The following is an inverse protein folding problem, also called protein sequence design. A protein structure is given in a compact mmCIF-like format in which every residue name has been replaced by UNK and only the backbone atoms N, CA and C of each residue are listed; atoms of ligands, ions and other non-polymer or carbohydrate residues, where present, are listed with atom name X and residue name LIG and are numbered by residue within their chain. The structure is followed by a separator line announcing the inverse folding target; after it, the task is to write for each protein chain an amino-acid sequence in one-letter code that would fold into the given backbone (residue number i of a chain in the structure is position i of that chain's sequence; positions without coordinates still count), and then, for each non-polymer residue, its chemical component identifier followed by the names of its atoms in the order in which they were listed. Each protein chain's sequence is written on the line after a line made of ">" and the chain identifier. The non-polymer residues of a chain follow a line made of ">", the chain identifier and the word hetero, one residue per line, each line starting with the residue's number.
data_IF_065022131503
#
_entry.id   IF_065022131503
#
_cell.length_a   1.000
_cell.length_b   1.000
_cell.length_c   1.000
_cell.angle_alpha   90.00
_cell.angle_beta   90.00
_cell.angle_gamma   90.00
#
_symmetry.space_group_name_H-M   'P 1'
#
loop_
_entity.id
_entity.type
_entity.pdbx_description
1 polymer ?
#
# COMPACT_ATOMS: atom_id res chain seq x y z
N UNK A 1 8.98 -12.07 31.09
CA UNK A 1 9.16 -13.13 29.71
C UNK A 1 7.79 -13.55 29.32
N UNK A 2 6.74 -13.68 29.72
CA UNK A 2 5.44 -13.95 29.34
C UNK A 2 4.83 -12.79 29.09
N UNK A 3 5.43 -11.61 29.34
CA UNK A 3 4.62 -10.53 29.21
C UNK A 3 5.40 -9.97 27.16
N UNK A 4 6.00 -10.39 27.29
CA UNK A 4 7.13 -10.24 25.60
C UNK A 4 6.48 -11.34 24.65
N UNK A 5 5.88 -12.49 25.67
CA UNK A 5 5.24 -13.22 24.39
C UNK A 5 3.85 -12.77 24.03
N UNK A 6 3.17 -12.29 25.26
CA UNK A 6 1.60 -11.68 24.74
C UNK A 6 1.60 -10.72 23.95
N UNK A 7 2.45 -10.04 24.06
CA UNK A 7 2.90 -8.73 23.33
C UNK A 7 3.15 -9.26 21.23
N UNK A 8 4.23 -10.18 21.70
CA UNK A 8 4.56 -10.70 20.27
C UNK A 8 2.89 -11.74 19.56
N UNK A 9 2.37 -12.08 20.37
CA UNK A 9 0.94 -12.35 19.77
C UNK A 9 -0.15 -11.67 19.54
N UNK A 10 -0.21 -10.77 20.50
CA UNK A 10 -0.82 -9.33 19.89
C UNK A 10 -0.78 -8.51 18.75
N UNK A 11 0.72 -8.22 18.73
CA UNK A 11 0.89 -7.53 17.11
C UNK A 11 1.04 -8.32 15.94
N UNK A 12 1.17 -9.96 15.89
CA UNK A 12 0.67 -10.60 15.33
C UNK A 12 -0.37 -10.46 14.97
N UNK A 13 -1.63 -10.77 15.48
CA UNK A 13 -3.07 -10.65 15.63
C UNK A 13 -3.63 -9.37 14.98
N UNK A 14 -2.82 -8.46 15.23
CA UNK A 14 -3.25 -7.23 14.59
C UNK A 14 -2.63 -6.78 13.17
N UNK A 15 -1.57 -7.49 12.95
CA UNK A 15 -0.59 -7.53 11.90
C UNK A 15 -1.29 -8.20 10.73
N UNK A 16 -2.19 -9.40 11.37
CA UNK A 16 -2.90 -10.31 10.55
C UNK A 16 -4.12 -9.45 10.10
N UNK A 17 -5.24 -9.38 10.98
CA UNK A 17 -6.39 -8.41 10.90
C UNK A 17 -6.18 -7.16 10.08
N UNK A 18 -5.39 -6.45 9.81
CA UNK A 18 -4.90 -5.44 9.40
C UNK A 18 -5.31 -5.73 7.63
N UNK A 19 -3.81 -6.95 7.56
CA UNK A 19 -3.36 -7.35 6.14
C UNK A 19 -4.84 -7.88 5.85
N UNK A 20 -5.55 -8.99 6.45
CA UNK A 20 -7.12 -9.12 6.14
C UNK A 20 -8.09 -8.02 5.49
N UNK A 21 -8.17 -7.03 5.52
CA UNK A 21 -8.87 -6.11 5.34
C UNK A 21 -8.24 -5.42 4.22
N UNK A 22 -7.20 -5.01 4.28
CA UNK A 22 -6.36 -4.54 2.78
C UNK A 22 -6.65 -5.70 1.67
N UNK A 23 -6.19 -6.68 1.77
CA UNK A 23 -6.89 -7.74 0.60
C UNK A 23 -7.70 -7.86 0.28
N UNK A 24 -8.62 -8.12 1.09
CA UNK A 24 -10.47 -7.74 0.79
C UNK A 24 -10.31 -6.57 -0.14
N UNK A 25 -10.25 -5.66 0.27
CA UNK A 25 -10.48 -4.51 -0.89
C UNK A 25 -9.89 -4.49 -1.77
N UNK A 26 -8.40 -5.16 -2.13
CA UNK A 26 -7.91 -5.42 -3.53
C UNK A 26 -8.82 -6.26 -4.30
N UNK A 27 -9.16 -7.40 -3.73
CA UNK A 27 -9.64 -8.61 -4.37
C UNK A 27 -10.92 -7.74 -4.74
N UNK A 28 -11.80 -7.23 -3.98
CA UNK A 28 -12.67 -6.41 -4.46
C UNK A 28 -12.63 -5.46 -5.88
N UNK A 29 -11.76 -5.03 -5.74
CA UNK A 29 -11.49 -3.83 -7.29
C UNK A 29 -11.15 -4.59 -8.13
N UNK A 30 -10.48 -5.71 -8.17
CA UNK A 30 -9.83 -6.86 -9.23
C UNK A 30 -11.24 -7.08 -9.63
N UNK A 31 -12.27 -7.57 -9.05
CA UNK A 31 -13.30 -8.78 -9.79
C UNK A 31 -14.20 -7.22 -10.23
N UNK A 32 -14.32 -6.15 -9.32
CA UNK A 32 -15.34 -4.90 -10.13
C UNK A 32 -14.35 -4.64 -12.03
N UNK A 33 -13.10 -5.17 -12.05
CA UNK A 33 -12.56 -4.55 -13.16
C UNK A 33 -11.96 -5.59 -14.22
N UNK A 34 -12.50 -6.58 -13.69
CA UNK A 34 -12.11 -7.97 -14.13
C UNK A 34 -10.31 -8.05 -14.53
N UNK A 35 -9.83 -7.56 -13.53
CA UNK A 35 -8.33 -7.54 -14.03
C UNK A 35 -7.12 -8.55 -13.49
N UNK A 36 -6.77 -9.11 -14.41
CA UNK A 36 -5.99 -10.98 -14.05
C UNK A 36 -4.61 -10.32 -14.28
N UNK A 37 -4.28 -9.20 -15.25
CA UNK A 37 -2.47 -8.95 -16.03
C UNK A 37 -2.44 -7.61 -15.19
N UNK A 38 -0.93 -7.76 -14.91
CA UNK A 38 -0.56 -6.21 -14.87
C UNK A 38 -0.87 -4.79 -15.79
N UNK A 39 -0.80 -5.24 -17.22
CA UNK A 39 -1.14 -4.72 -17.95
C UNK A 39 -2.42 -4.07 -18.03
N UNK A 40 -3.03 -4.65 -17.53
CA UNK A 40 -5.27 -4.65 -17.24
C UNK A 40 -4.72 -3.51 -16.35
N UNK A 41 -4.19 -2.90 -15.28
CA UNK A 41 -4.17 -2.05 -14.27
C UNK A 41 -4.61 -0.72 -14.98
N UNK A 42 -3.84 -0.59 -16.62
CA UNK A 42 -4.37 1.25 -16.84
C UNK A 42 -5.95 1.28 -16.40
N UNK A 43 -6.83 0.41 -16.58
CA UNK A 43 -8.28 -0.02 -16.95
C UNK A 43 -8.88 1.35 -15.99
N UNK A 44 -8.49 0.58 -14.87
CA UNK A 44 -9.10 1.87 -13.08
C UNK A 44 -8.31 2.83 -13.46
N UNK A 45 -7.15 3.00 -13.95
CA UNK A 45 -6.88 4.40 -13.94
C UNK A 45 -7.37 5.44 -15.18
N UNK A 46 -8.76 4.88 -16.10
CA UNK A 46 -9.22 5.84 -17.27
C UNK A 46 -10.43 6.05 -16.69
N UNK A 47 -10.59 5.40 -15.71
CA UNK A 47 -12.76 5.20 -15.18
C UNK A 47 -12.93 6.64 -14.31
N UNK A 48 -12.48 6.75 -12.60
CA UNK A 48 -12.86 7.78 -12.06
C UNK A 48 -11.92 8.05 -11.14
N UNK A 49 -11.80 9.51 -11.29
CA UNK A 49 -10.14 9.68 -10.23
C UNK A 49 -10.38 9.56 -9.29
N UNK A 50 -11.49 9.37 -8.08
CA UNK A 50 -11.58 8.93 -6.97
C UNK A 50 -11.04 7.25 -6.25
N UNK A 51 -11.44 6.58 -7.63
CA UNK A 51 -11.23 5.06 -7.44
C UNK A 51 -9.96 4.79 -7.84
N UNK A 52 -9.40 5.98 -8.47
CA UNK A 52 -7.79 5.59 -8.81
C UNK A 52 -7.12 6.31 -7.39
N UNK A 53 -7.35 7.00 -6.69
CA UNK A 53 -7.09 7.38 -5.38
C UNK A 53 -7.13 6.55 -4.64
N UNK A 54 -8.26 5.93 -4.45
CA UNK A 54 -8.66 4.43 -3.45
C UNK A 54 -7.41 3.39 -3.85
N UNK A 55 -7.40 3.24 -5.12
CA UNK A 55 -6.44 1.69 -5.75
C UNK A 55 -4.77 1.98 -5.19
N UNK A 56 -4.54 3.31 -5.55
CA UNK A 56 -3.57 4.46 -5.16
C UNK A 56 -3.03 4.12 -3.40
N UNK A 57 -4.28 4.05 -2.59
CA UNK A 57 -3.85 4.47 -1.71
C UNK A 57 -3.63 3.15 -0.43
N UNK A 58 -4.15 2.21 -1.64
CA UNK A 58 -4.26 0.78 -0.80
C UNK A 58 -2.75 -0.03 -1.01
N UNK A 59 -2.59 0.17 -2.45
CA UNK A 59 -1.26 0.11 -2.83
C UNK A 59 -0.19 0.51 -1.77
N UNK A 60 -0.07 1.50 -1.75
CA UNK A 60 0.64 2.28 -0.80
C UNK A 60 0.69 2.03 0.81
N UNK A 61 -0.49 1.27 1.66
CA UNK A 61 -0.92 0.89 2.46
C UNK A 61 -0.07 -0.56 2.66
N UNK A 62 -0.07 -1.26 1.54
CA UNK A 62 0.61 -2.66 1.17
C UNK A 62 1.68 -2.26 1.92
N UNK A 63 2.33 -0.93 1.16
CA UNK A 63 3.76 -1.11 1.18
C UNK A 63 4.11 -0.75 2.94
N UNK A 64 3.42 0.31 3.46
CA UNK A 64 3.47 0.32 4.83
C UNK A 64 3.98 2.01 4.76
N UNK A 65 3.98 2.79 4.18
CA UNK A 65 3.74 4.38 4.01
C UNK A 65 3.32 5.21 5.19
N UNK A 66 3.90 5.98 5.75
CA UNK A 66 3.66 6.13 7.62
C UNK A 66 2.20 6.70 7.61
N UNK A 67 1.46 7.60 6.40
CA UNK A 67 -0.15 8.22 6.54
C UNK A 67 -1.07 6.50 6.40
N UNK A 68 -0.76 5.69 6.20
CA UNK A 68 -1.58 4.28 5.87
C UNK A 68 -1.14 3.17 6.88
N UNK A 69 -2.67 2.80 7.16
CA UNK A 69 -3.32 1.57 7.51
C UNK A 69 -1.99 0.32 8.07
N UNK A 70 -1.11 -0.33 6.59
CA UNK A 70 -0.67 -0.99 7.02
C UNK A 70 0.91 -1.12 7.54
N UNK A 71 1.24 0.66 7.59
CA UNK A 71 2.52 1.31 8.74
C UNK A 71 2.40 0.81 10.47
N UNK A 72 1.18 0.99 10.51
CA UNK A 72 1.02 1.08 12.38
C UNK A 72 1.56 -0.42 12.64
N UNK A 73 1.38 -1.52 12.21
CA UNK A 73 1.42 -2.64 12.56
C UNK A 73 3.11 -3.43 12.54
N UNK A 74 4.01 -2.55 11.17
CA UNK A 74 5.17 -2.51 11.30
C UNK A 74 6.09 -1.69 11.94
N UNK A 75 5.41 -0.46 12.47
CA UNK A 75 5.81 0.22 13.29
C UNK A 75 6.05 -0.91 14.86
N UNK A 76 4.98 -1.15 14.80
CA UNK A 76 4.86 -1.84 16.26
C UNK A 76 5.53 -2.97 16.35
N UNK A 77 5.88 -3.38 15.68
CA UNK A 77 7.00 -4.65 15.36
C UNK A 77 8.73 -4.35 15.45
N UNK A 78 8.43 -2.97 14.90
CA UNK A 78 9.76 -2.70 15.29
C UNK A 78 10.42 -1.85 16.25
N UNK A 79 9.17 -1.41 17.12
CA UNK A 79 9.47 -0.48 18.38
C UNK A 79 9.73 -2.15 19.32
N UNK A 80 9.20 -2.98 18.99
CA UNK A 80 8.72 -4.44 20.05
C UNK A 80 10.29 -5.11 20.07
N UNK A 81 10.79 -4.75 18.71
CA UNK A 81 12.28 -5.66 18.89
C UNK A 81 13.45 -4.97 19.18
N UNK A 82 13.63 -3.75 18.90
CA UNK A 82 14.28 -2.40 19.63
C UNK A 82 14.38 -2.73 21.13
N UNK A 83 12.80 -2.76 21.48
CA UNK A 83 13.02 -2.49 23.16
C UNK A 83 13.45 -4.50 23.72
N UNK A 84 13.38 -5.29 22.64
CA UNK A 84 13.70 -6.63 23.16
C UNK A 84 15.45 -6.39 22.44
N UNK A 85 16.15 -5.77 22.33
CA UNK A 85 17.54 -5.85 22.37
C UNK A 85 17.53 -6.21 20.50
N UNK A 86 16.85 -6.81 19.90
CA UNK A 86 16.53 -7.38 18.42
C UNK A 86 17.01 -6.78 17.64
N UNK A 87 18.38 -6.18 17.45
CA UNK A 87 18.72 -4.82 16.39
C UNK A 87 19.18 -5.61 15.05
N UNK A 88 19.62 -6.84 15.05
CA UNK A 88 20.23 -7.35 13.82
C UNK A 88 18.84 -7.81 13.07
N UNK A 89 17.95 -8.23 13.73
CA UNK A 89 16.41 -8.35 13.27
C UNK A 89 15.69 -7.43 12.83
N UNK A 90 15.71 -6.06 13.29
CA UNK A 90 15.20 -4.71 13.11
C UNK A 90 15.85 -4.28 12.01
N UNK A 91 17.14 -4.23 11.54
CA UNK A 91 17.94 -4.12 10.35
C UNK A 91 17.52 -4.62 9.35
N UNK A 92 17.25 -6.07 9.46
CA UNK A 92 16.44 -7.27 7.91
C UNK A 92 15.24 -6.73 7.76
N UNK A 93 14.65 -6.47 8.96
CA UNK A 93 13.02 -6.01 8.84
C UNK A 93 13.00 -4.95 8.06
N UNK A 94 13.50 -3.86 8.32
CA UNK A 94 13.42 -2.36 7.59
C UNK A 94 13.72 -2.46 5.89
N UNK A 95 15.08 -3.35 6.15
CA UNK A 95 15.63 -3.04 4.46
C UNK A 95 14.20 -3.81 3.78
N UNK A 96 14.01 -5.03 4.17
CA UNK A 96 12.75 -5.55 3.08
C UNK A 96 11.94 -4.81 3.21
N UNK A 97 11.39 -4.15 4.10
CA UNK A 97 9.80 -3.19 3.94
C UNK A 97 10.22 -2.09 2.77
N UNK A 98 11.62 -1.85 2.64
CA UNK A 98 11.86 -0.59 1.57
C UNK A 98 11.83 -0.91 0.62
N UNK A 99 12.14 -2.43 -0.01
CA UNK A 99 12.27 -2.86 -0.64
C UNK A 99 10.70 -3.27 -1.38
N UNK A 100 9.55 -3.50 -0.56
CA UNK A 100 8.43 -4.04 -0.86
C UNK A 100 8.18 -2.42 -1.51
N UNK A 101 8.15 -1.26 -0.83
CA UNK A 101 7.70 -0.09 -0.48
C UNK A 101 8.42 0.40 -1.83
N UNK A 102 9.50 0.24 -2.52
CA UNK A 102 10.11 0.51 -3.85
C UNK A 102 9.27 0.14 -4.80
N UNK A 103 9.06 -1.39 -4.82
CA UNK A 103 8.30 -2.27 -5.72
C UNK A 103 6.46 -1.16 -5.96
N UNK A 104 5.74 -1.47 -4.91
CA UNK A 104 4.37 -0.76 -5.05
C UNK A 104 4.44 0.97 -5.37
N UNK A 105 5.44 1.81 -5.29
CA UNK A 105 5.40 2.60 -5.55
C UNK A 105 5.95 2.75 -6.95
N UNK A 106 7.11 2.12 -7.87
CA UNK A 106 7.00 2.26 -8.83
C UNK A 106 5.75 1.38 -10.19
N UNK A 107 4.79 0.74 -9.16
CA UNK A 107 3.75 0.64 -10.14
C UNK A 107 2.81 1.53 -10.02
N UNK A 108 2.36 2.33 -8.86
CA UNK A 108 1.75 3.16 -8.74
C UNK A 108 2.25 4.78 -9.20
N UNK A 109 3.18 4.76 -9.86
CA UNK A 109 3.98 6.18 -10.18
C UNK A 109 3.60 6.13 -11.87
N UNK A 110 3.76 5.07 -12.33
CA UNK A 110 2.99 4.78 -13.54
C UNK A 110 1.61 5.37 -14.26
N UNK A 111 0.51 5.12 -13.12
CA UNK A 111 -0.97 5.91 -13.13
C UNK A 111 -0.98 7.07 -12.89
N UNK A 112 -0.03 7.59 -11.78
CA UNK A 112 -0.25 9.26 -11.31
C UNK A 112 0.27 9.85 -12.54
N UNK A 113 1.00 9.67 -13.60
CA UNK A 113 1.71 10.24 -14.72
C UNK A 113 0.57 10.13 -15.78
N UNK A 114 -0.28 9.06 -15.88
CA UNK A 114 -1.70 8.96 -16.48
C UNK A 114 -2.86 10.28 -16.37
N UNK A 115 -3.28 9.55 -14.95
CA UNK A 115 -4.10 10.64 -14.26
C UNK A 115 -3.68 12.40 -14.72
N UNK A 116 -2.22 12.50 -14.75
CA UNK A 116 -1.80 14.10 -14.97
C UNK A 116 -2.48 14.51 -17.01
N UNK A 117 -2.09 13.45 -17.14
CA UNK A 117 -1.89 13.87 -18.60
C UNK A 117 -3.44 14.12 -19.27
N UNK A 118 -4.80 12.94 -18.38
CA UNK A 118 -5.64 13.23 -18.67
C UNK A 118 -5.95 14.43 -18.56
N UNK A 119 -5.68 15.32 -17.65
CA UNK A 119 -6.20 16.04 -16.74
C UNK A 119 -5.72 17.67 -18.09
N UNK A 120 -4.51 17.67 -18.24
CA UNK A 120 -3.63 18.25 -18.84
C UNK A 120 -4.71 18.30 -20.34
N UNK A 121 -4.77 17.11 -21.13
CA UNK A 121 -5.72 17.02 -22.52
C UNK A 121 -7.29 17.80 -22.22
N UNK A 122 -7.98 17.70 -20.68
CA UNK A 122 -9.47 17.96 -20.25
C UNK A 122 -9.28 19.60 -20.62
N UNK A 123 -7.87 20.17 -19.49
CA UNK A 123 -8.07 21.43 -19.82
C UNK A 123 -7.93 22.53 -21.16
N UNK A 124 -6.77 21.36 -21.97
CA UNK A 124 -6.36 21.95 -23.29
C UNK A 124 -7.43 22.27 -24.18
N UNK A 125 -8.40 21.01 -24.01
CA UNK A 125 -9.75 21.10 -25.09
C UNK A 125 -10.89 22.06 -24.50
N UNK A 126 -10.91 22.78 -23.12
CA UNK A 126 -12.06 23.51 -22.72
C UNK A 126 -11.30 24.92 -22.87
N UNK A 127 -10.30 25.21 -22.61
CA UNK A 127 -9.39 26.67 -23.01
C UNK A 127 -9.48 26.63 -24.47
N UNK A 128 -9.82 25.70 -25.59
CA UNK A 128 -9.76 25.21 -27.06
C UNK A 128 -11.16 26.16 -27.59
N UNK A 129 -12.41 26.42 -26.74
CA UNK A 129 -13.38 26.26 -26.91
C UNK A 129 -13.88 27.50 -26.07
#
# INVERSE_FOLDING_TARGET
>A
QLTILLNFKLIWLLYFSIYVVLVFNLIIIFKYFDIYYINQLSLIFNSNKLLNFLFIAIFLSLGGLPPFLGFFPKWLTIINLTSNQFYSLTLILIISTLITLFFYIRLTFRSFLLIKAESIFKTKIANNF
#
